data_IF_757701702358
#
_entry.id   IF_757701702358
#
_cell.length_a   1.000
_cell.length_b   1.000
_cell.length_c   1.000
_cell.angle_alpha   90.00
_cell.angle_beta   90.00
_cell.angle_gamma   90.00
#
_symmetry.space_group_name_H-M   'P 1'
#
loop_
_entity.id
_entity.type
_entity.pdbx_description
1 polymer ?
#
# COMPACT_ATOMS: atom_id res chain seq x y z
N UNK A 1 -11.68 -21.00 12.39
CA UNK A 1 -12.19 -21.17 11.00
C UNK A 1 -12.54 -20.42 10.36
N UNK A 2 -11.55 -19.66 9.44
CA UNK A 2 -12.67 -18.47 8.92
C UNK A 2 -12.93 -19.71 7.76
N UNK A 3 -13.93 -18.85 7.24
CA UNK A 3 -14.85 -19.08 6.00
C UNK A 3 -14.45 -18.66 4.53
N UNK A 4 -13.30 -19.22 4.30
CA UNK A 4 -12.64 -19.01 3.07
C UNK A 4 -13.81 -19.14 1.61
N UNK A 5 -14.57 -20.55 2.15
CA UNK A 5 -15.52 -21.24 1.13
C UNK A 5 -16.72 -19.91 0.82
N UNK A 6 -17.37 -18.94 1.65
CA UNK A 6 -18.01 -18.02 1.53
C UNK A 6 -17.93 -16.77 0.79
N UNK A 7 -16.49 -15.98 0.83
CA UNK A 7 -16.50 -15.10 0.17
C UNK A 7 -16.19 -15.86 -1.47
N UNK A 8 -16.06 -16.55 -1.50
CA UNK A 8 -15.68 -17.50 -2.87
C UNK A 8 -17.31 -17.59 -3.97
N UNK A 9 -17.95 -18.14 -2.95
CA UNK A 9 -19.59 -18.40 -3.56
C UNK A 9 -20.36 -17.11 -3.71
N UNK A 10 -20.00 -15.66 -3.12
CA UNK A 10 -20.56 -14.43 -3.08
C UNK A 10 -20.20 -13.67 -4.36
N UNK A 11 -18.43 -13.90 -4.43
CA UNK A 11 -18.23 -13.38 -6.58
C UNK A 11 -18.58 -14.47 -7.17
N UNK A 12 -18.66 -15.73 -6.83
CA UNK A 12 -19.32 -16.72 -7.95
C UNK A 12 -20.57 -16.76 -8.07
N UNK A 13 -21.04 -16.24 -7.34
CA UNK A 13 -23.29 -15.40 -7.48
C UNK A 13 -23.19 -14.11 -8.49
N UNK A 14 -22.16 -13.17 -8.05
CA UNK A 14 -22.40 -12.03 -8.48
C UNK A 14 -21.66 -12.05 -10.27
N UNK A 15 -20.92 -12.74 -10.66
CA UNK A 15 -20.48 -13.13 -12.03
C UNK A 15 -21.81 -12.58 -13.27
N UNK A 16 -23.10 -13.67 -12.81
CA UNK A 16 -24.23 -13.24 -13.72
C UNK A 16 -24.51 -11.90 -14.46
N UNK A 17 -23.99 -11.18 -13.38
CA UNK A 17 -24.75 -9.61 -13.41
C UNK A 17 -23.77 -8.85 -13.22
N UNK A 18 -23.10 -8.79 -13.41
CA UNK A 18 -21.68 -7.95 -13.67
C UNK A 18 -20.47 -8.38 -15.33
N UNK A 19 -21.65 -7.33 -16.26
CA UNK A 19 -20.46 -7.17 -17.05
C UNK A 19 -19.35 -6.33 -17.61
N UNK A 20 -18.48 -6.95 -17.68
CA UNK A 20 -16.94 -6.20 -17.64
C UNK A 20 -16.22 -5.85 -16.77
N UNK A 21 -16.55 -6.42 -15.64
CA UNK A 21 -15.79 -7.25 -14.53
C UNK A 21 -15.12 -8.37 -14.50
N UNK A 22 -14.76 -9.04 -15.62
CA UNK A 22 -14.07 -10.30 -15.62
C UNK A 22 -12.23 -9.92 -15.07
N UNK A 23 -11.81 -9.13 -15.74
CA UNK A 23 -10.48 -8.86 -14.93
C UNK A 23 -10.31 -8.15 -13.75
N UNK A 24 -11.69 -7.56 -13.14
CA UNK A 24 -11.28 -7.29 -12.16
C UNK A 24 -11.66 -8.67 -10.96
N UNK A 25 -12.00 -9.47 -11.22
CA UNK A 25 -12.14 -10.83 -10.41
C UNK A 25 -11.60 -11.67 -10.74
N UNK A 26 -10.16 -11.93 -11.71
CA UNK A 26 -9.39 -12.66 -12.41
C UNK A 26 -8.40 -11.62 -11.19
N UNK A 27 -7.95 -10.40 -11.35
CA UNK A 27 -7.02 -10.28 -10.26
C UNK A 27 -7.60 -10.14 -9.10
N UNK A 28 -8.93 -10.17 -8.56
CA UNK A 28 -8.85 -10.78 -6.97
C UNK A 28 -8.69 -12.35 -6.64
N UNK A 29 -8.72 -12.99 -7.72
CA UNK A 29 -8.60 -14.74 -7.73
C UNK A 29 -7.02 -14.68 -7.13
N UNK A 30 -6.16 -13.92 -8.10
CA UNK A 30 -4.76 -13.95 -8.48
C UNK A 30 -4.38 -13.28 -7.25
N UNK A 31 -4.74 -12.14 -6.89
CA UNK A 31 -4.76 -11.47 -4.97
C UNK A 31 -5.30 -12.57 -4.22
N UNK A 32 -6.18 -13.75 -4.21
CA UNK A 32 -6.79 -14.34 -3.02
C UNK A 32 -5.51 -15.58 -3.05
N UNK A 33 -5.29 -16.29 -3.86
CA UNK A 33 -4.04 -16.79 -4.29
C UNK A 33 -2.75 -16.99 -3.07
N UNK A 34 -2.70 -15.36 -3.37
CA UNK A 34 -0.95 -14.74 -3.02
C UNK A 34 -1.66 -14.22 -1.40
N UNK A 35 -2.74 -14.09 -0.62
CA UNK A 35 -3.06 -13.74 0.52
C UNK A 35 -2.28 -14.15 1.53
N UNK A 36 -1.97 -16.00 1.63
CA UNK A 36 -1.54 -16.17 2.52
C UNK A 36 -0.10 -15.93 2.89
N UNK A 37 0.94 -15.78 1.83
CA UNK A 37 1.95 -15.13 1.31
C UNK A 37 2.32 -13.60 1.93
N UNK A 38 1.50 -12.88 1.77
CA UNK A 38 1.07 -11.64 2.36
C UNK A 38 1.09 -11.29 3.60
N UNK A 39 0.62 -12.04 4.24
CA UNK A 39 0.20 -12.01 6.03
C UNK A 39 0.94 -12.67 6.47
N UNK A 40 2.43 -13.53 5.95
CA UNK A 40 3.34 -13.76 6.85
C UNK A 40 4.36 -12.74 6.81
N UNK A 41 4.54 -11.88 6.22
CA UNK A 41 5.59 -10.51 6.18
C UNK A 41 4.93 -9.51 6.03
N UNK A 42 4.24 -9.22 7.18
CA UNK A 42 3.81 -7.46 7.96
C UNK A 42 4.68 -6.65 7.87
N UNK A 43 5.95 -6.85 8.00
CA UNK A 43 7.09 -5.73 7.95
C UNK A 43 7.38 -5.13 6.74
N UNK A 44 7.04 -3.41 7.10
CA UNK A 44 7.23 -2.87 8.04
C UNK A 44 5.49 -2.62 8.01
N UNK A 45 5.04 -2.41 9.49
CA UNK A 45 3.60 -1.83 9.49
C UNK A 45 3.36 -0.79 9.30
N UNK A 46 1.88 -0.65 8.70
CA UNK A 46 1.49 0.44 8.22
C UNK A 46 -0.20 0.38 8.54
N UNK A 47 0.08 1.86 7.99
CA UNK A 47 -2.16 1.92 7.71
C UNK A 47 -2.05 3.04 6.83
N UNK A 48 -3.50 2.19 6.25
CA UNK A 48 -4.11 3.44 5.14
C UNK A 48 -5.32 4.03 5.95
N UNK A 49 -5.20 5.24 6.37
CA UNK A 49 -6.39 6.19 6.75
C UNK A 49 -6.81 6.91 5.60
N UNK A 50 -8.22 7.09 5.67
CA UNK A 50 -8.90 8.10 5.29
C UNK A 50 -9.10 9.18 5.98
N UNK A 51 -8.70 10.75 5.33
CA UNK A 51 -8.26 12.04 6.11
C UNK A 51 -9.41 12.84 5.91
N UNK A 52 -10.21 12.71 4.41
CA UNK A 52 -11.35 13.49 4.14
C UNK A 52 -12.07 12.86 3.20
N UNK A 53 -12.90 13.24 2.13
CA UNK A 53 -14.00 12.58 1.45
C UNK A 53 -12.78 12.24 0.12
N UNK A 54 -12.08 12.64 -0.10
CA UNK A 54 -11.53 12.35 -1.00
C UNK A 54 -9.74 12.23 -0.25
N UNK A 55 -8.98 12.26 0.34
CA UNK A 55 -7.97 12.35 1.02
C UNK A 55 -7.70 10.91 1.90
N UNK A 56 -6.80 10.06 1.54
CA UNK A 56 -5.32 8.98 2.03
C UNK A 56 -4.44 9.64 2.55
N UNK A 57 -3.97 8.82 3.72
CA UNK A 57 -2.73 8.65 3.83
C UNK A 57 -2.30 7.50 4.14
N UNK A 58 -1.47 6.93 3.52
CA UNK A 58 -0.49 5.30 3.70
C UNK A 58 0.86 5.98 4.54
N UNK A 59 0.40 5.19 6.27
CA UNK A 59 1.35 6.05 7.10
C UNK A 59 2.20 4.26 7.45
N UNK A 60 3.91 4.43 7.18
CA UNK A 60 4.50 2.91 7.43
C UNK A 60 5.02 3.43 8.72
N UNK A 61 5.11 2.40 9.58
CA UNK A 61 6.10 2.44 10.89
C UNK A 61 7.80 2.14 10.41
N UNK A 62 8.23 2.95 10.31
CA UNK A 62 10.03 3.36 9.98
C UNK A 62 10.98 3.78 11.04
N UNK A 63 10.74 3.21 11.87
CA UNK A 63 11.77 3.70 13.86
C UNK A 63 13.06 3.33 12.67
N UNK A 64 13.91 3.99 13.14
CA UNK A 64 15.83 3.58 12.56
C UNK A 64 15.57 4.03 11.49
N UNK A 65 15.32 4.31 10.80
CA UNK A 65 15.54 4.60 8.87
C UNK A 65 15.31 6.00 9.00
N UNK A 66 16.45 6.27 8.11
CA UNK A 66 16.60 7.44 7.47
C UNK A 66 15.80 8.22 5.99
N UNK A 67 16.18 9.31 5.44
CA UNK A 67 15.95 9.48 4.13
C UNK A 67 16.12 8.69 3.19
N UNK A 68 17.87 8.50 3.53
CA UNK A 68 18.52 8.01 2.71
C UNK A 68 18.23 6.16 2.74
N UNK A 69 17.50 6.06 3.78
CA UNK A 69 17.47 4.31 3.66
C UNK A 69 16.36 3.88 3.30
N UNK A 70 15.70 4.86 2.42
CA UNK A 70 14.39 4.52 2.30
C UNK A 70 14.24 5.18 0.92
N UNK A 71 13.45 4.49 -0.48
CA UNK A 71 13.26 4.68 -1.61
C UNK A 71 11.98 4.40 -2.06
N UNK A 72 11.06 5.37 -2.16
CA UNK A 72 9.54 5.72 -2.26
C UNK A 72 9.58 5.76 -4.68
N UNK A 73 9.12 4.85 -5.10
CA UNK A 73 8.67 5.18 -6.54
C UNK A 73 7.37 5.24 -6.41
N UNK A 74 6.74 5.07 -7.72
CA UNK A 74 5.62 5.68 -8.37
C UNK A 74 5.46 4.72 -9.36
N UNK A 75 5.30 4.29 -10.51
CA UNK A 75 5.11 3.80 -11.38
C UNK A 75 3.84 2.76 -11.96
N UNK A 76 3.60 2.50 -13.25
CA UNK A 76 2.25 1.83 -13.45
C UNK A 76 1.12 1.91 -12.28
N UNK A 77 1.27 2.62 -11.65
CA UNK A 77 0.00 2.65 -10.64
C UNK A 77 0.34 1.60 -8.94
N UNK A 78 1.65 1.67 -8.93
CA UNK A 78 1.94 0.99 -8.20
C UNK A 78 2.82 1.92 -7.27
N UNK A 79 2.43 1.96 -5.98
CA UNK A 79 4.04 2.69 -4.80
C UNK A 79 4.68 1.96 -4.05
N UNK A 80 5.68 1.65 -4.50
CA UNK A 80 6.74 0.91 -4.16
C UNK A 80 7.53 1.60 -2.54
N UNK A 81 7.52 0.90 -1.75
CA UNK A 81 8.26 1.66 -0.92
C UNK A 81 9.32 0.58 -0.53
N UNK A 82 10.63 1.09 -0.33
CA UNK A 82 11.78 -0.31 -0.09
C UNK A 82 12.68 0.43 0.78
N UNK A 83 13.40 -0.34 1.50
CA UNK A 83 14.85 0.10 1.92
C UNK A 83 16.17 0.05 1.06
N UNK A 84 16.40 0.74 1.21
CA UNK A 84 18.02 1.16 0.66
C UNK A 84 19.12 0.75 1.33
N UNK A 85 19.67 -0.48 1.08
CA UNK A 85 21.07 -0.81 1.47
C UNK A 85 22.03 -0.43 1.42
N UNK A 86 22.78 1.01 2.32
CA UNK A 86 23.77 1.32 2.81
C UNK A 86 25.15 0.04 2.73
N UNK A 87 26.00 0.18 2.01
CA UNK A 87 27.36 -0.66 1.79
C UNK A 87 28.08 -0.44 3.58
N UNK A 88 28.24 0.68 4.22
CA UNK A 88 28.42 0.75 5.48
C UNK A 88 27.90 0.39 6.50
N UNK A 89 26.72 -0.25 6.53
CA UNK A 89 25.64 -0.89 7.52
C UNK A 89 26.09 -2.52 7.70
N UNK A 90 26.68 -3.11 6.83
CA UNK A 90 27.31 -4.25 6.73
C UNK A 90 28.51 -4.38 7.69
N UNK A 91 29.37 -3.34 7.81
CA UNK A 91 30.28 -3.13 8.63
C UNK A 91 30.41 -2.77 9.91
N UNK A 92 29.17 -2.68 10.47
CA UNK A 92 29.09 -2.21 11.97
C UNK A 92 28.07 -2.76 12.98
N UNK A 93 27.58 -3.67 12.47
CA UNK A 93 26.43 -4.73 12.69
C UNK A 93 27.58 -5.74 13.45
N UNK A 94 28.39 -6.43 13.23
CA UNK A 94 29.55 -6.74 13.42
C UNK A 94 30.40 -7.32 14.82
N UNK A 95 30.34 -6.01 14.97
CA UNK A 95 31.54 -5.14 16.13
C UNK A 95 30.72 -4.87 17.45
N UNK A 96 29.16 -4.53 17.20
CA UNK A 96 28.47 -4.15 18.36
C UNK A 96 28.28 -5.06 19.62
N UNK A 97 28.81 -5.27 21.08
CA UNK A 97 28.22 -6.30 21.87
C UNK A 97 27.14 -6.12 22.46
N UNK A 98 26.05 -6.91 21.74
CA UNK A 98 24.47 -6.27 21.87
C UNK A 98 24.21 -7.84 21.97
N UNK A 99 23.74 -7.41 23.62
CA UNK A 99 23.28 -8.02 24.68
C UNK A 99 21.90 -8.75 24.31
N UNK A 100 20.88 -8.22 23.59
CA UNK A 100 19.40 -8.39 23.36
C UNK A 100 19.24 -7.19 22.30
N UNK A 101 18.54 -7.91 20.81
CA UNK A 101 18.29 -7.17 19.83
C UNK A 101 17.10 -7.69 19.33
N UNK A 102 15.66 -6.54 20.00
CA UNK A 102 14.12 -6.55 19.58
C UNK A 102 13.99 -6.32 18.58
N UNK A 103 14.41 -5.27 18.48
CA UNK A 103 14.42 -4.13 17.44
C UNK A 103 15.46 -4.86 15.78
N UNK A 104 15.45 -4.86 14.61
CA UNK A 104 16.21 -5.46 13.90
C UNK A 104 15.48 -4.51 12.44
N UNK A 105 16.91 -3.43 11.69
CA UNK A 105 16.73 -2.82 10.64
C UNK A 105 16.48 -4.21 9.87
N UNK A 106 15.45 -4.26 9.05
CA UNK A 106 14.90 -5.06 8.00
C UNK A 106 14.73 -4.44 6.73
N UNK A 107 15.76 -5.09 5.47
CA UNK A 107 15.75 -4.90 4.32
C UNK A 107 13.73 -5.26 4.24
N UNK A 108 13.22 -4.57 3.08
CA UNK A 108 11.71 -4.32 3.03
C UNK A 108 11.55 -4.06 1.37
N UNK A 109 10.78 -4.60 1.40
CA UNK A 109 10.16 -3.93 -0.34
C UNK A 109 8.22 -4.17 0.14
N UNK A 110 7.54 -2.48 -0.10
CA UNK A 110 6.24 -2.95 -0.12
C UNK A 110 5.43 -2.20 -0.93
N UNK A 111 4.40 -3.31 -1.51
CA UNK A 111 4.20 -2.31 -2.51
C UNK A 111 2.30 -1.91 -2.30
N UNK A 112 1.74 -0.94 -3.15
CA UNK A 112 0.26 -0.35 -2.65
C UNK A 112 -0.12 -0.34 -3.97
N UNK A 113 -1.29 -1.10 -4.44
CA UNK A 113 -1.79 -0.53 -5.65
C UNK A 113 -2.58 0.63 -5.35
N UNK A 114 -2.41 1.82 -6.42
CA UNK A 114 -3.41 2.97 -6.45
C UNK A 114 -4.55 2.90 -7.74
N UNK A 115 -5.16 3.49 -7.30
CA UNK A 115 -6.42 3.79 -8.30
C UNK A 115 -5.92 4.72 -9.59
N UNK A 116 -6.74 4.53 -10.21
CA UNK A 116 -6.17 5.08 -11.35
C UNK A 116 -6.89 6.99 -11.36
N UNK A 117 -7.14 7.00 -10.15
CA UNK A 117 -7.85 8.31 -10.23
C UNK A 117 -7.55 9.02 -8.90
N UNK A 118 -6.30 8.55 -8.22
CA UNK A 118 -5.66 8.70 -7.38
C UNK A 118 -4.22 9.35 -7.29
N UNK A 119 -3.63 10.32 -7.05
CA UNK A 119 -2.89 10.63 -7.03
C UNK A 119 -1.88 11.15 -5.54
N UNK A 120 -0.83 10.81 -6.31
CA UNK A 120 0.30 11.22 -4.97
C UNK A 120 1.08 12.50 -4.52
N UNK A 121 0.44 12.86 -3.64
CA UNK A 121 1.03 14.27 -3.43
C UNK A 121 1.84 14.40 -3.16
N UNK A 122 2.40 13.88 -1.59
CA UNK A 122 3.78 14.14 -0.82
C UNK A 122 3.94 13.11 0.12
N UNK A 123 5.23 12.86 -0.48
CA UNK A 123 5.83 12.11 1.51
C UNK A 123 6.82 12.60 2.47
N UNK A 124 6.45 12.42 3.71
CA UNK A 124 7.18 13.03 4.50
C UNK A 124 7.48 11.81 6.04
N UNK A 125 8.87 12.01 5.87
CA UNK A 125 9.90 11.10 6.61
C UNK A 125 9.91 11.96 8.04
N UNK A 126 8.69 11.50 9.07
CA UNK A 126 8.88 12.67 10.13
C UNK A 126 8.96 11.56 11.67
N UNK A 127 9.29 11.31 12.92
CA UNK A 127 9.37 11.01 13.95
C UNK A 127 9.44 9.11 14.18
N UNK A 128 9.67 8.70 12.73
CA UNK A 128 9.69 7.35 12.57
C UNK A 128 8.75 6.67 11.73
N UNK A 129 7.81 7.65 11.29
CA UNK A 129 6.79 7.24 11.14
C UNK A 129 7.01 7.78 9.11
N UNK A 130 6.79 7.08 8.03
CA UNK A 130 6.77 7.35 6.60
C UNK A 130 5.29 7.78 6.22
N UNK A 131 4.58 8.81 5.73
CA UNK A 131 3.31 9.35 5.26
C UNK A 131 3.65 9.55 4.05
N UNK A 132 2.82 8.96 3.04
CA UNK A 132 2.70 9.35 1.93
C UNK A 132 1.43 9.70 1.57
N UNK A 133 0.97 10.95 1.29
CA UNK A 133 -0.41 12.01 0.91
C UNK A 133 -0.96 11.45 -0.44
N UNK A 134 -2.28 10.97 -0.42
CA UNK A 134 -2.53 10.85 -1.67
C UNK A 134 -4.09 12.00 -1.57
N UNK A 135 -4.83 12.53 -3.35
CA UNK A 135 -5.63 13.00 -3.17
C UNK A 135 -6.45 11.91 -4.41
N UNK A 136 -7.68 11.48 -3.82
CA UNK A 136 -8.56 11.08 -5.49
C UNK A 136 -9.09 12.43 -6.32
N UNK A 137 -8.70 12.15 -7.47
CA UNK A 137 -9.47 13.38 -8.14
C UNK A 137 -10.21 13.16 -9.24
N UNK A 138 -11.62 13.74 -9.05
CA UNK A 138 -12.38 13.72 -9.44
C UNK A 138 -12.95 14.40 -10.95
N UNK A 139 -12.41 13.54 -11.89
CA UNK A 139 -12.99 14.13 -13.47
C UNK A 139 -13.90 15.20 -13.63
N UNK A 140 -13.70 16.29 -14.23
CA UNK A 140 -14.94 17.28 -14.22
C UNK A 140 -16.15 16.50 -15.11
N UNK A 141 -16.18 15.60 -15.96
CA UNK A 141 -17.21 14.83 -16.50
C UNK A 141 -17.68 13.63 -15.50
N UNK A 142 -17.83 13.76 -14.15
CA UNK A 142 -18.13 13.02 -13.27
C UNK A 142 -18.64 13.84 -12.06
N UNK A 143 -18.18 15.21 -12.13
CA UNK A 143 -19.25 16.10 -11.48
C UNK A 143 -20.60 16.51 -11.79
N UNK A 144 -21.57 16.60 -10.66
CA UNK A 144 -22.48 17.24 -10.89
C UNK A 144 -22.24 18.28 -11.48
N UNK A 145 -23.36 18.09 -12.55
CA UNK A 145 -23.76 19.62 -13.24
C UNK A 145 -24.95 19.98 -13.38
N UNK A 146 -25.29 21.37 -12.96
CA UNK A 146 -26.84 21.67 -13.36
C UNK A 146 -27.33 22.07 -14.71
N UNK A 147 -28.24 20.91 -15.01
CA UNK A 147 -29.37 21.77 -16.61
C UNK A 147 -29.67 22.21 -16.25
N UNK A 148 -29.82 23.45 -17.25
CA UNK A 148 -31.19 24.39 -17.56
C UNK A 148 -31.97 23.40 -17.79
N UNK A 149 -33.52 23.53 -17.68
CA UNK A 149 -34.19 23.36 -18.53
C UNK A 149 -34.92 24.36 -19.21
N UNK A 150 -35.37 24.09 -20.84
CA UNK A 150 -35.85 25.32 -21.76
C UNK A 150 -36.73 24.99 -21.56
#
# INVERSE_FOLDING_TARGET
>A
MTNHKAIHSIFTNLKPFTVGFDEVFDQFNTMSEHLPNMMANNYPPYDIVKTGSLTYDIVVALAGYGKKDISVSFEDNILKIESVKSKEEKEVEDNRGVLHQGTAKRNFSKSFTIAEDVEIKNAELKDGLLRVFLEKIVPNHKKARTINIK
#
